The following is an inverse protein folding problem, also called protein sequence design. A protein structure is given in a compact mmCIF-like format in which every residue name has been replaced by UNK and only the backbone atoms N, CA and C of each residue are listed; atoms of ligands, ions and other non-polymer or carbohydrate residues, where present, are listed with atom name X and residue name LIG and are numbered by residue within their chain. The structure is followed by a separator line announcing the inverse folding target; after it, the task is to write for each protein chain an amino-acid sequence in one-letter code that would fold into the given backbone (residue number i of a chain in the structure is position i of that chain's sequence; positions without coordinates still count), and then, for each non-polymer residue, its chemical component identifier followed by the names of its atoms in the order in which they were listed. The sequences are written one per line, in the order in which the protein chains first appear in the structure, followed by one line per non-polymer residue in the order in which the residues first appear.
data_IF_488575067538
#
_entry.id   IF_488575067538
#
_cell.length_a   1.000
_cell.length_b   1.000
_cell.length_c   1.000
_cell.angle_alpha   90.00
_cell.angle_beta   90.00
_cell.angle_gamma   90.00
#
_symmetry.space_group_name_H-M   'P 1'
#
loop_
_entity.id
_entity.type
_entity.pdbx_description
1 polymer ?
#
# COMPACT_ATOMS: atom_id res chain seq x y z
N UNK A 1 28.96 -7.63 -1.64
CA UNK A 1 28.01 -6.56 -1.96
C UNK A 1 27.06 -6.77 -1.57
N UNK A 2 26.36 -6.00 -0.74
CA UNK A 2 24.85 -6.29 0.07
C UNK A 2 23.67 -5.19 -0.30
N UNK A 3 22.76 -5.56 -0.29
CA UNK A 3 21.66 -5.04 -0.64
C UNK A 3 20.43 -4.98 0.05
N UNK A 4 20.44 -4.40 0.86
CA UNK A 4 19.12 -4.04 2.19
C UNK A 4 17.93 -3.14 1.52
N UNK A 5 16.88 -4.08 1.09
CA UNK A 5 15.44 -3.65 -0.06
C UNK A 5 15.08 -3.23 1.49
N UNK A 6 15.13 -3.94 2.42
CA UNK A 6 13.76 -3.48 3.91
C UNK A 6 12.52 -3.46 3.13
N UNK A 7 11.55 -2.63 3.61
CA UNK A 7 10.29 -2.83 3.22
C UNK A 7 10.21 -1.72 1.94
N UNK A 8 11.33 -1.75 0.81
CA UNK A 8 11.23 -1.02 -0.39
C UNK A 8 10.90 -1.35 -1.58
N UNK A 9 9.97 -0.76 -2.29
CA UNK A 9 9.35 -1.43 -3.67
C UNK A 9 10.28 -0.86 -4.52
N UNK A 10 11.40 -1.74 -4.91
CA UNK A 10 12.51 -1.17 -6.22
C UNK A 10 11.15 -1.22 -7.20
N UNK A 11 11.36 -0.33 -8.23
CA UNK A 11 10.80 -0.15 -9.15
C UNK A 11 11.44 -0.47 -10.78
N UNK A 12 12.52 -0.33 -10.82
CA UNK A 12 13.51 -0.45 -12.30
C UNK A 12 14.38 -1.94 -11.72
N UNK A 13 13.76 -2.94 -12.09
CA UNK A 13 14.86 -4.12 -12.33
C UNK A 13 16.13 -4.12 -12.51
N UNK A 14 16.45 -3.47 -13.52
CA UNK A 14 17.66 -3.28 -14.71
C UNK A 14 18.53 -2.10 -13.94
N UNK A 15 18.36 -1.04 -13.35
CA UNK A 15 18.99 -0.25 -12.16
C UNK A 15 19.21 -1.06 -11.06
N UNK A 16 18.60 -2.20 -10.47
CA UNK A 16 19.12 -2.83 -9.58
C UNK A 16 19.89 -3.84 -9.85
N UNK A 17 19.64 -4.70 -11.41
CA UNK A 17 20.70 -5.56 -11.67
C UNK A 17 22.12 -4.89 -12.11
N UNK A 18 22.28 -3.82 -12.62
CA UNK A 18 23.37 -3.15 -12.83
C UNK A 18 23.90 -2.53 -11.79
N UNK A 19 23.57 -3.04 -10.68
CA UNK A 19 24.39 -2.64 -8.91
C UNK A 19 25.00 -3.99 -8.85
N UNK A 20 24.38 -4.91 -9.25
CA UNK A 20 24.81 -6.33 -8.77
C UNK A 20 26.14 -6.75 -9.34
N UNK A 21 26.29 -7.80 -9.17
CA UNK A 21 25.77 -8.93 -8.31
C UNK A 21 25.98 -8.44 -6.77
N UNK A 22 24.97 -9.47 -6.27
CA UNK A 22 25.10 -8.97 -5.14
C UNK A 22 25.26 -10.45 -4.14
N UNK A 23 25.57 -10.52 -2.87
CA UNK A 23 25.89 -11.42 -2.03
C UNK A 23 25.00 -11.88 -1.06
N UNK A 24 24.62 -11.32 -0.68
CA UNK A 24 22.98 -10.77 0.26
C UNK A 24 22.21 -9.95 0.09
N UNK A 25 21.41 -10.21 0.31
CA UNK A 25 19.66 -9.66 0.13
C UNK A 25 18.88 -9.44 1.49
N UNK A 26 18.80 -8.39 2.10
CA UNK A 26 17.71 -8.69 2.62
C UNK A 26 16.58 -7.60 3.13
N UNK A 27 15.38 -8.52 3.16
CA UNK A 27 13.87 -7.69 2.65
C UNK A 27 12.61 -7.97 3.64
N UNK A 28 11.34 -7.25 3.44
CA UNK A 28 11.07 -7.37 4.18
C UNK A 28 9.95 -8.40 3.24
N UNK A 29 9.42 -9.92 4.52
CA UNK A 29 8.67 -10.90 4.07
C UNK A 29 7.30 -10.96 4.94
N UNK A 30 7.49 -10.00 5.47
CA UNK A 30 6.01 -10.20 6.63
C UNK A 30 6.14 -8.65 6.79
N UNK A 31 4.61 -8.17 6.05
CA UNK A 31 4.21 -7.02 5.88
C UNK A 31 3.59 -6.34 7.30
N UNK A 32 3.89 -4.57 7.13
CA UNK A 32 3.91 -4.20 8.37
C UNK A 32 2.24 -3.57 8.00
N UNK A 33 0.96 -3.97 7.99
CA UNK A 33 -0.20 -3.57 7.92
C UNK A 33 -1.22 -4.05 8.68
N UNK A 34 -2.44 -3.25 8.87
CA UNK A 34 -3.64 -3.97 10.09
C UNK A 34 -4.04 -4.64 9.13
N UNK A 35 -4.74 -5.10 7.88
CA UNK A 35 -5.59 -5.77 7.59
C UNK A 35 -5.45 -6.92 7.43
N UNK A 36 -5.84 -8.22 7.75
CA UNK A 36 -7.63 -7.94 7.83
C UNK A 36 -7.71 -7.92 9.18
N UNK A 37 -6.70 -7.80 9.93
CA UNK A 37 -6.83 -8.07 11.17
C UNK A 37 -7.54 -6.98 12.61
N UNK A 38 -8.14 -6.46 12.02
CA UNK A 38 -8.52 -5.08 12.72
C UNK A 38 -10.32 -5.22 12.13
N UNK A 39 -10.61 -5.57 11.35
CA UNK A 39 -11.90 -5.74 10.82
C UNK A 39 -12.94 -6.63 11.59
N UNK A 40 -13.44 -6.72 11.54
CA UNK A 40 -14.90 -7.19 12.01
C UNK A 40 -15.08 -7.99 11.12
N UNK A 41 -15.02 -8.71 9.99
CA UNK A 41 -15.24 -9.74 9.20
C UNK A 41 -16.01 -11.21 9.83
N UNK A 42 -17.13 -11.64 9.87
CA UNK A 42 -17.38 -13.24 9.62
C UNK A 42 -16.26 -13.97 9.52
N UNK A 43 -16.03 -14.80 10.56
CA UNK A 43 -14.88 -15.67 10.92
C UNK A 43 -14.49 -16.38 9.39
N UNK A 44 -15.16 -17.36 8.76
CA UNK A 44 -14.84 -17.58 7.61
C UNK A 44 -14.31 -17.04 6.37
N UNK A 45 -14.93 -15.65 6.11
CA UNK A 45 -14.11 -14.17 5.39
C UNK A 45 -12.85 -13.91 6.32
N UNK A 46 -12.45 -13.95 7.40
CA UNK A 46 -11.47 -13.55 7.98
C UNK A 46 -10.48 -14.45 7.46
N UNK A 47 -10.70 -15.56 8.00
CA UNK A 47 -9.81 -16.74 7.31
C UNK A 47 -9.02 -16.81 5.78
N UNK A 48 -10.27 -16.49 5.33
CA UNK A 48 -9.88 -16.88 4.00
C UNK A 48 -8.99 -15.43 2.92
N UNK A 49 -9.52 -14.55 4.31
CA UNK A 49 -8.17 -13.31 3.65
C UNK A 49 -7.14 -13.64 4.38
N UNK A 50 -6.76 -13.71 5.50
CA UNK A 50 -5.31 -14.18 5.97
C UNK A 50 -4.74 -14.84 5.25
N UNK A 51 -5.21 -16.10 4.83
CA UNK A 51 -4.47 -17.12 3.88
C UNK A 51 -4.03 -16.70 2.89
N UNK A 52 -4.72 -15.73 2.09
CA UNK A 52 -4.65 -15.25 0.93
C UNK A 52 -3.39 -14.27 0.68
N UNK A 53 -3.47 -13.41 2.28
CA UNK A 53 -2.74 -12.54 2.17
C UNK A 53 -1.17 -12.75 2.81
N UNK A 54 -1.17 -13.74 3.72
CA UNK A 54 0.03 -15.20 4.23
C UNK A 54 0.65 -15.42 2.92
N UNK A 55 -0.48 -15.96 1.69
CA UNK A 55 0.46 -16.60 0.37
C UNK A 55 0.97 -15.30 -0.69
N UNK A 56 0.58 -14.36 -0.40
CA UNK A 56 0.72 -13.13 -1.32
C UNK A 56 1.81 -12.45 -0.86
N UNK A 57 2.18 -12.28 0.03
CA UNK A 57 3.31 -12.32 0.83
C UNK A 57 4.45 -12.56 0.89
N UNK A 58 4.06 -14.05 1.40
CA UNK A 58 5.48 -15.13 0.81
C UNK A 58 6.22 -15.13 -1.03
N UNK A 59 4.57 -15.04 -1.64
CA UNK A 59 5.27 -14.77 -3.11
C UNK A 59 5.72 -13.93 -3.41
N UNK A 60 5.34 -12.33 -3.23
CA UNK A 60 5.79 -11.06 -3.22
C UNK A 60 7.04 -11.24 -2.76
N UNK A 61 7.97 -11.65 -1.32
CA UNK A 61 9.05 -11.68 -0.87
C UNK A 61 9.97 -12.28 -1.39
N UNK A 62 9.55 -13.66 -2.38
CA UNK A 62 10.26 -14.41 -3.43
C UNK A 62 10.93 -14.09 -4.24
N UNK A 63 9.47 -13.06 -5.06
CA UNK A 63 9.93 -12.31 -6.57
C UNK A 63 11.11 -11.39 -6.22
N UNK A 64 10.87 -11.08 -4.97
CA UNK A 64 11.97 -9.56 -4.75
C UNK A 64 13.45 -10.61 -4.47
N UNK A 65 13.10 -11.17 -4.13
CA UNK A 65 14.44 -12.66 -3.77
C UNK A 65 14.72 -12.52 -5.23
N UNK A 66 14.16 -13.28 -6.51
CA UNK A 66 14.71 -13.03 -7.92
C UNK A 66 15.11 -12.49 -8.17
N UNK A 67 14.20 -11.44 -8.11
CA UNK A 67 15.02 -9.88 -9.10
C UNK A 67 16.06 -9.27 -8.58
N UNK A 68 16.38 -9.45 -7.23
CA UNK A 68 17.76 -8.77 -7.06
C UNK A 68 18.83 -9.73 -7.32
N UNK A 69 18.01 -10.76 -6.89
CA UNK A 69 19.13 -12.06 -7.34
C UNK A 69 20.56 -12.54 -6.22
N UNK A 70 19.97 -11.76 -5.35
CA UNK A 70 21.35 -12.39 -3.89
C UNK A 70 21.91 -13.86 -4.00
N UNK A 71 22.76 -14.10 -3.89
CA UNK A 71 23.64 -15.54 -3.84
C UNK A 71 22.96 -15.93 -2.00
N UNK A 72 22.62 -15.02 -0.85
CA UNK A 72 21.98 -15.54 0.47
C UNK A 72 20.88 -13.99 0.28
N UNK A 73 19.61 -14.64 1.17
CA UNK A 73 18.45 -14.19 0.88
C UNK A 73 18.50 -14.04 2.88
N UNK A 74 17.88 -12.52 3.04
CA UNK A 74 18.19 -12.64 4.98
C UNK A 74 16.39 -12.39 5.10
N UNK A 75 15.43 -12.98 5.59
CA UNK A 75 14.39 -11.62 6.01
C UNK A 75 14.55 -11.63 7.20
N UNK A 76 14.56 -10.26 7.30
CA UNK A 76 14.80 -9.45 8.48
C UNK A 76 13.75 -8.16 8.66
N UNK A 77 12.95 -7.70 7.95
CA UNK A 77 12.11 -7.02 8.15
C UNK A 77 10.43 -7.64 8.05
N UNK A 78 10.08 -8.45 9.19
CA UNK A 78 9.24 -8.97 10.30
C UNK A 78 9.33 -10.39 10.80
N UNK A 79 8.74 -10.74 12.03
CA UNK A 79 7.01 -9.57 12.12
C UNK A 79 7.67 -9.07 13.25
N UNK A 80 6.10 -8.06 13.79
CA UNK A 80 6.34 -7.50 15.12
C UNK A 80 6.31 -8.40 16.25
N UNK A 81 6.51 -8.39 17.33
CA UNK A 81 6.11 -9.22 18.24
C UNK A 81 5.01 -8.50 19.05
N UNK A 82 4.01 -8.83 19.07
CA UNK A 82 2.88 -8.12 19.97
C UNK A 82 3.09 -8.23 21.28
N UNK A 83 3.49 -8.27 22.17
CA UNK A 83 3.88 -7.81 23.79
C UNK A 83 2.53 -7.61 24.63
N UNK A 84 1.68 -6.62 24.32
CA UNK A 84 0.32 -6.11 25.32
C UNK A 84 -0.43 -6.91 25.01
N UNK A 85 -0.95 -7.59 26.15
CA UNK A 85 -2.20 -8.30 26.32
C UNK A 85 -3.79 -8.54 25.35
N UNK A 86 -3.63 -7.11 25.28
CA UNK A 86 -4.87 -6.97 23.68
C UNK A 86 -4.27 -7.18 22.33
N UNK A 87 -3.30 -7.21 22.07
CA UNK A 87 -2.36 -7.88 20.70
C UNK A 87 -2.01 -9.09 20.79
N UNK A 88 -1.78 -9.70 21.84
CA UNK A 88 -0.63 -10.47 21.73
C UNK A 88 -1.72 -11.92 21.04
N UNK A 89 -2.87 -11.82 20.88
CA UNK A 89 -3.39 -12.87 19.75
C UNK A 89 -2.71 -12.04 18.33
N UNK A 90 -2.13 -11.56 17.79
CA UNK A 90 -2.02 -11.33 16.26
C UNK A 90 -0.26 -11.93 15.98
N UNK A 91 0.47 -12.63 17.26
CA UNK A 91 1.62 -13.51 17.29
C UNK A 91 1.02 -14.33 16.37
N UNK A 92 1.95 -14.98 15.11
CA UNK A 92 1.78 -16.53 14.58
C UNK A 92 2.25 -17.67 15.88
N UNK A 93 1.66 -17.92 16.75
CA UNK A 93 1.34 -19.26 18.07
C UNK A 93 0.95 -20.33 16.64
N UNK A 94 2.15 -21.85 16.96
CA UNK A 94 1.69 -22.98 16.79
C UNK A 94 -0.02 -23.04 16.93
N UNK A 95 -0.72 -23.48 16.66
CA UNK A 95 -2.35 -23.88 17.36
C UNK A 95 -3.45 -23.16 17.17
N UNK A 96 -2.91 -21.93 17.19
CA UNK A 96 -3.79 -20.37 17.48
C UNK A 96 -5.43 -21.36 16.94
N UNK A 97 -6.18 -20.40 17.21
CA UNK A 97 -7.71 -20.74 16.92
C UNK A 97 -7.97 -20.12 15.52
N UNK A 98 -7.30 -18.92 15.41
CA UNK A 98 -6.93 -18.08 14.17
C UNK A 98 -5.65 -17.74 13.79
N UNK A 99 -5.34 -18.27 12.51
CA UNK A 99 -4.22 -17.52 12.19
C UNK A 99 -3.78 -16.01 11.70
N UNK A 100 -2.77 -15.53 11.56
CA UNK A 100 -2.62 -13.98 11.56
C UNK A 100 -1.90 -13.82 10.40
N UNK A 101 -2.11 -12.43 9.83
CA UNK A 101 -0.88 -12.46 8.29
C UNK A 101 0.49 -11.87 9.20
N UNK A 102 1.00 -11.91 9.98
CA UNK A 102 1.98 -11.96 10.73
C UNK A 102 2.99 -12.86 11.08
N UNK A 103 3.56 -13.53 9.85
CA UNK A 103 4.53 -14.46 9.71
C UNK A 103 6.02 -14.13 10.13
N UNK A 104 6.72 -14.88 11.18
CA UNK A 104 7.83 -14.93 11.65
C UNK A 104 8.99 -15.79 10.55
N UNK A 105 10.34 -15.25 10.58
CA UNK A 105 11.35 -15.82 9.29
C UNK A 105 11.36 -17.42 8.92
N UNK A 106 10.59 -18.21 10.14
CA UNK A 106 10.89 -19.87 9.65
C UNK A 106 9.52 -19.93 8.71
N UNK A 107 8.61 -19.73 8.53
CA UNK A 107 7.38 -19.65 7.92
C UNK A 107 7.64 -19.31 6.18
N UNK A 108 8.69 -18.36 6.30
CA UNK A 108 9.08 -17.84 5.08
C UNK A 108 10.24 -18.32 4.48
N UNK A 109 11.09 -19.15 5.70
CA UNK A 109 12.43 -19.85 5.10
C UNK A 109 11.64 -21.40 4.31
N UNK A 110 10.90 -21.91 5.18
CA UNK A 110 10.05 -22.90 4.69
C UNK A 110 9.58 -23.12 3.41
N UNK A 111 8.42 -21.71 3.42
CA UNK A 111 8.05 -21.51 2.16
C UNK A 111 9.22 -21.51 0.91
N UNK A 112 10.20 -21.06 0.86
CA UNK A 112 11.50 -20.68 0.07
C UNK A 112 12.29 -22.06 -0.33
N UNK A 113 11.83 -22.72 0.78
CA UNK A 113 12.60 -24.68 0.95
C UNK A 113 11.68 -25.00 0.22
N UNK A 114 10.38 -25.47 -0.27
CA UNK A 114 9.05 -25.44 -0.87
C UNK A 114 9.14 -25.28 -2.24
N UNK A 115 9.65 -23.80 -2.59
CA UNK A 115 9.74 -23.67 -3.93
C UNK A 115 11.30 -23.80 -4.46
N UNK A 116 11.76 -24.77 -3.64
CA UNK A 116 13.23 -25.28 -4.07
C UNK A 116 14.06 -24.14 -4.21
N UNK A 117 13.97 -23.10 -3.50
CA UNK A 117 15.29 -21.83 -2.83
C UNK A 117 15.93 -22.11 -2.05
N UNK A 118 17.21 -22.57 -2.09
CA UNK A 118 18.12 -23.03 -0.63
C UNK A 118 18.45 -21.68 -0.30
N UNK A 119 18.64 -20.00 -0.50
CA UNK A 119 19.46 -19.17 -0.75
C UNK A 119 19.28 -18.63 0.93
N UNK A 120 17.77 -18.91 1.62
CA UNK A 120 17.42 -18.36 2.81
C UNK A 120 18.36 -18.63 3.70
N UNK A 121 18.59 -17.58 4.90
CA UNK A 121 19.42 -17.64 6.04
C UNK A 121 18.66 -17.04 7.05
N UNK A 122 18.39 -18.04 8.32
CA UNK A 122 17.52 -17.53 9.58
C UNK A 122 19.03 -16.39 10.14
N UNK A 123 18.51 -15.01 10.71
CA UNK A 123 19.04 -14.09 11.08
C UNK A 123 18.80 -14.00 12.70
N UNK A 124 18.49 -13.78 13.61
CA UNK A 124 18.13 -12.92 14.95
C UNK A 124 19.04 -12.32 15.56
N UNK A 125 18.67 -11.19 16.39
CA UNK A 125 18.87 -9.63 16.70
C UNK A 125 20.82 -10.42 17.31
N UNK A 126 21.82 -9.66 17.19
CA UNK A 126 22.82 -10.07 17.62
C UNK A 126 23.72 -11.19 16.78
N UNK A 127 22.99 -12.12 15.59
CA UNK A 127 23.82 -12.75 15.22
C UNK A 127 24.71 -12.68 13.90
N UNK A 128 25.98 -12.66 13.94
CA UNK A 128 27.09 -12.43 12.70
C UNK A 128 27.22 -12.97 11.61
N UNK A 129 27.31 -12.48 10.20
CA UNK A 129 27.40 -12.86 9.21
C UNK A 129 28.54 -13.00 8.50
N UNK A 130 29.08 -13.95 8.11
CA UNK A 130 30.67 -13.64 7.43
C UNK A 130 29.80 -14.44 6.03
N UNK A 131 30.23 -13.56 4.83
CA UNK A 131 30.02 -13.17 3.53
C UNK A 131 31.15 -13.68 2.60
N UNK A 132 32.06 -14.77 2.13
CA UNK A 132 32.61 -14.96 0.99
C UNK A 132 32.15 -15.50 -0.63
N UNK A 133 31.75 -14.21 -0.82
CA UNK A 133 30.97 -14.52 -2.07
C UNK A 133 30.23 -15.63 -2.08
N UNK A 134 29.68 -16.62 -2.42
CA UNK A 134 28.52 -18.05 -2.75
C UNK A 134 28.48 -18.64 -1.28
N UNK A 135 29.58 -18.38 -0.51
CA UNK A 135 30.12 -18.67 0.97
C UNK A 135 28.88 -18.29 1.91
N UNK A 136 28.37 -18.38 3.18
CA UNK A 136 27.58 -17.69 3.94
C UNK A 136 28.13 -18.68 5.33
N UNK A 137 28.62 -18.24 6.66
CA UNK A 137 28.54 -18.48 7.50
C UNK A 137 27.56 -17.13 8.38
N UNK A 138 26.54 -17.72 9.31
CA UNK A 138 25.90 -17.55 10.03
C UNK A 138 26.13 -18.03 11.76
N UNK A 139 27.22 -16.76 12.70
CA UNK A 139 27.24 -17.24 14.01
C UNK A 139 25.88 -16.38 14.73
N UNK A 140 25.31 -17.68 15.88
CA UNK A 140 24.13 -16.44 16.42
C UNK A 140 24.52 -16.79 18.20
N UNK A 141 23.94 -15.39 18.62
CA UNK A 141 24.40 -15.20 19.94
C UNK A 141 24.42 -16.57 21.05
N UNK A 142 23.50 -17.41 20.79
CA UNK A 142 23.31 -18.11 21.55
C UNK A 142 23.33 -19.43 20.79
N UNK A 143 23.01 -20.57 21.40
CA UNK A 143 23.68 -21.84 20.79
C UNK A 143 21.81 -22.69 19.68
N UNK A 144 22.46 -23.33 18.68
CA UNK A 144 21.51 -23.61 17.64
C UNK A 144 20.13 -24.11 18.34
N UNK A 145 20.17 -24.65 19.36
CA UNK A 145 18.86 -25.31 20.17
C UNK A 145 18.01 -24.32 20.98
N UNK A 146 18.93 -23.33 21.31
CA UNK A 146 17.94 -21.63 21.94
C UNK A 146 17.43 -20.83 20.44
N UNK A 147 18.15 -20.98 19.54
CA UNK A 147 17.67 -20.92 17.89
C UNK A 147 16.44 -21.47 17.91
N UNK A 148 16.21 -22.55 18.01
CA UNK A 148 14.80 -23.38 17.61
C UNK A 148 14.34 -22.99 18.40
N UNK A 149 14.35 -22.62 19.58
CA UNK A 149 13.20 -22.87 20.72
C UNK A 149 12.56 -21.25 20.31
N UNK A 150 12.88 -20.31 20.07
CA UNK A 150 12.06 -19.17 19.53
C UNK A 150 11.49 -19.37 18.83
N UNK A 151 11.10 -20.33 17.47
CA UNK A 151 10.17 -20.98 16.94
C UNK A 151 9.41 -21.89 16.57
N UNK A 152 9.94 -23.28 17.21
CA UNK A 152 9.35 -24.63 18.01
C UNK A 152 8.56 -24.24 19.34
N UNK A 153 9.26 -23.29 20.23
CA UNK A 153 8.03 -22.88 21.69
C UNK A 153 8.19 -21.49 21.54
N UNK A 154 7.54 -21.08 20.54
CA UNK A 154 7.28 -19.45 20.37
C UNK A 154 6.28 -18.83 21.09
N UNK A 155 5.73 -20.07 21.43
CA UNK A 155 4.48 -19.13 22.92
C UNK A 155 4.90 -19.04 24.06
N UNK A 156 6.19 -19.75 24.53
CA UNK A 156 6.82 -19.59 25.94
C UNK A 156 7.74 -18.41 25.72
N UNK A 157 8.35 -18.57 24.04
CA UNK A 157 9.58 -17.44 24.10
C UNK A 157 8.61 -15.92 24.46
N UNK A 158 7.39 -16.20 23.60
CA UNK A 158 6.80 -14.32 23.43
C UNK A 158 6.15 -14.33 24.96
N UNK A 159 5.93 -15.52 26.16
CA UNK A 159 4.95 -15.17 27.45
C UNK A 159 6.58 -14.24 27.91
N UNK A 160 7.99 -15.16 27.83
CA UNK A 160 8.43 -14.52 28.53
C UNK A 160 9.30 -13.15 28.40
N UNK A 161 9.46 -12.92 27.37
CA UNK A 161 9.80 -11.62 26.40
C UNK A 161 8.54 -10.46 26.86
N UNK A 162 7.16 -10.74 27.25
CA UNK A 162 6.01 -9.98 27.47
C UNK A 162 6.02 -9.68 29.22
N UNK A 163 6.59 -10.80 29.51
CA UNK A 163 6.74 -10.36 31.73
C UNK A 163 7.90 -10.05 31.66
N UNK A 164 9.33 -9.18 30.83
CA UNK A 164 9.85 -8.57 31.30
C UNK A 164 9.48 -7.09 30.59
N UNK A 165 8.68 -6.96 29.46
CA UNK A 165 8.25 -5.89 29.17
C UNK A 165 6.89 -5.36 30.02
N UNK A 166 6.36 -6.15 30.55
CA UNK A 166 5.06 -5.81 31.09
C UNK A 166 4.95 -4.62 32.12
N UNK A 167 5.80 -4.30 32.63
CA UNK A 167 5.96 -2.87 33.29
C UNK A 167 6.10 -1.37 32.96
N UNK A 168 7.09 -1.95 31.73
CA UNK A 168 7.47 -0.57 30.46
C UNK A 168 5.72 -0.33 29.47
N UNK A 169 5.22 -1.32 29.56
CA UNK A 169 3.80 -1.80 28.74
C UNK A 169 2.56 -0.67 29.68
N UNK A 170 2.88 -1.15 31.09
CA UNK A 170 1.82 -0.69 31.80
C UNK A 170 1.93 0.54 32.03
N UNK A 171 3.19 0.89 32.64
CA UNK A 171 3.76 2.38 32.41
C UNK A 171 3.59 3.50 31.04
N UNK A 172 3.37 3.01 30.25
CA UNK A 172 2.63 3.47 28.90
C UNK A 172 1.31 3.92 29.16
N UNK A 173 0.64 2.57 29.48
CA UNK A 173 -0.87 2.80 29.47
C UNK A 173 -1.12 4.11 30.07
N UNK A 174 -0.99 3.91 31.51
CA UNK A 174 -0.83 4.89 32.23
C UNK A 174 -0.57 6.27 32.06
N UNK A 175 0.27 6.85 31.27
CA UNK A 175 0.85 7.79 30.69
C UNK A 175 -0.27 8.06 29.89
N UNK A 176 -1.18 7.81 29.13
CA UNK A 176 -2.07 8.27 27.98
C UNK A 176 -3.16 8.90 28.59
N UNK A 177 -3.52 10.06 27.92
CA UNK A 177 -4.31 11.13 28.03
C UNK A 177 -6.01 10.58 28.47
N UNK A 178 -6.56 11.32 29.88
CA UNK A 178 -7.85 10.79 29.65
C UNK A 178 -8.74 11.66 29.85
N UNK A 179 -9.60 11.97 29.27
CA UNK A 179 -10.64 13.61 29.77
C UNK A 179 -10.01 14.93 29.60
N UNK A 180 -9.07 14.66 28.77
CA UNK A 180 -8.09 16.03 28.96
C UNK A 180 -8.54 16.78 27.39
N UNK A 181 -9.20 16.24 26.50
CA UNK A 181 -9.40 17.01 25.03
C UNK A 181 -10.84 16.69 24.68
N UNK A 182 -11.68 17.57 24.66
CA UNK A 182 -12.90 17.22 24.00
C UNK A 182 -12.88 16.63 22.45
N UNK A 183 -12.96 15.37 22.30
CA UNK A 183 -12.49 14.46 21.09
C UNK A 183 -13.21 15.56 19.77
N UNK A 184 -15.02 15.86 20.07
CA UNK A 184 -15.85 16.28 18.95
C UNK A 184 -15.31 17.69 18.68
N UNK A 185 -14.81 18.71 19.44
CA UNK A 185 -14.55 19.76 18.98
C UNK A 185 -13.50 19.80 18.68
N UNK A 186 -12.10 19.12 19.45
CA UNK A 186 -10.70 18.94 18.91
C UNK A 186 -10.39 17.99 17.46
N UNK A 187 -10.96 16.90 16.77
CA UNK A 187 -11.66 16.46 15.67
C UNK A 187 -11.89 17.35 14.64
N UNK A 188 -13.16 18.18 15.35
CA UNK A 188 -13.66 19.12 14.13
C UNK A 188 -12.86 20.46 13.88
N UNK A 189 -11.65 20.84 14.80
CA UNK A 189 -10.88 21.93 14.44
C UNK A 189 -9.87 21.38 13.51
N UNK A 190 -9.33 19.94 13.77
CA UNK A 190 -8.33 19.47 12.85
C UNK A 190 -9.00 19.16 11.02
N UNK A 191 -9.87 18.49 11.42
CA UNK A 191 -10.12 17.99 10.11
C UNK A 191 -11.04 18.99 9.37
N UNK A 192 -11.95 19.75 9.62
CA UNK A 192 -13.08 20.14 8.98
C UNK A 192 -12.78 21.24 8.33
N UNK A 193 -11.36 22.27 8.57
CA UNK A 193 -10.87 22.92 7.93
C UNK A 193 -9.99 22.18 6.71
N UNK A 194 -9.55 20.78 6.93
CA UNK A 194 -8.97 20.51 5.80
C UNK A 194 -10.05 19.62 4.80
N UNK A 195 -11.06 19.04 5.20
CA UNK A 195 -12.54 18.94 4.35
C UNK A 195 -13.08 19.98 3.58
N UNK A 196 -12.51 20.96 4.13
CA UNK A 196 -13.45 22.05 3.17
C UNK A 196 -12.50 22.52 1.69
N UNK A 197 -11.16 21.75 1.50
CA UNK A 197 -10.41 22.06 0.84
C UNK A 197 -9.66 20.81 0.19
N UNK A 198 -10.34 19.87 0.49
CA UNK A 198 -10.13 18.20 0.05
C UNK A 198 -11.14 17.92 -1.40
N UNK A 199 -10.92 18.40 -2.16
CA UNK A 199 -12.02 18.06 -3.27
C UNK A 199 -12.16 17.21 -3.92
N UNK A 200 -10.94 16.37 -4.32
CA UNK A 200 -10.72 15.28 -4.87
C UNK A 200 -10.75 13.98 -3.98
N UNK A 201 -10.22 14.36 -2.73
CA UNK A 201 -10.25 13.23 -1.36
C UNK A 201 -11.74 13.13 -0.87
N UNK A 202 -12.71 14.55 -0.68
CA UNK A 202 -13.82 14.15 -0.69
C UNK A 202 -14.64 13.44 -1.49
N UNK A 203 -14.55 13.53 -2.84
CA UNK A 203 -14.78 13.16 -4.25
C UNK A 203 -14.74 11.64 -3.91
N UNK A 204 -13.70 11.10 -3.94
CA UNK A 204 -13.13 9.54 -3.82
C UNK A 204 -13.46 8.89 -3.04
N UNK A 205 -13.61 9.55 -1.43
CA UNK A 205 -14.30 8.94 -0.13
C UNK A 205 -15.68 8.53 -0.17
N UNK A 206 -16.40 9.26 -0.64
CA UNK A 206 -17.80 9.57 -1.53
C UNK A 206 -18.67 8.89 -0.02
N UNK A 207 -18.48 9.24 1.27
CA UNK A 207 -19.00 8.79 2.29
C UNK A 207 -18.98 9.19 3.56
N UNK A 208 -19.51 9.08 4.68
CA UNK A 208 -19.18 9.26 5.87
C UNK A 208 -18.39 7.81 6.61
N UNK A 209 -17.57 8.79 7.28
CA UNK A 209 -16.88 7.91 8.35
C UNK A 209 -16.85 8.15 9.84
N UNK A 210 -17.17 7.00 10.69
CA UNK A 210 -17.51 7.36 12.08
C UNK A 210 -16.56 6.48 12.40
N UNK A 211 -16.20 7.75 13.72
CA UNK A 211 -15.16 7.06 14.89
C UNK A 211 -15.96 6.92 16.05
N UNK A 212 -16.13 5.53 16.58
CA UNK A 212 -16.37 5.64 18.34
C UNK A 212 -15.56 5.17 18.98
N UNK A 213 -15.01 6.19 19.96
CA UNK A 213 -14.20 6.86 21.08
C UNK A 213 -14.66 6.45 22.82
N UNK A 214 -15.66 5.60 23.02
CA UNK A 214 -16.27 5.17 23.82
C UNK A 214 -17.30 6.10 23.91
N UNK A 215 -17.33 7.10 24.55
CA UNK A 215 -19.06 7.81 24.63
C UNK A 215 -18.62 8.66 23.66
N UNK A 216 -17.61 9.35 22.54
CA UNK A 216 -17.98 9.95 21.89
C UNK A 216 -17.97 9.49 20.62
N UNK A 217 -19.12 9.81 19.92
CA UNK A 217 -19.34 9.19 18.44
C UNK A 217 -19.08 10.41 17.93
N UNK A 218 -18.28 10.48 16.65
CA UNK A 218 -18.26 11.30 15.64
C UNK A 218 -17.82 11.21 14.51
N UNK A 219 -18.65 11.83 13.87
CA UNK A 219 -18.54 11.92 12.01
C UNK A 219 -17.71 12.58 11.50
N UNK A 220 -17.16 12.23 10.37
CA UNK A 220 -16.55 13.02 9.57
C UNK A 220 -17.09 12.90 8.54
N UNK A 221 -17.99 13.45 7.55
CA UNK A 221 -19.07 13.55 6.92
C UNK A 221 -18.50 14.45 5.27
N UNK A 222 -17.35 13.64 4.39
CA UNK A 222 -16.94 13.66 3.32
C UNK A 222 -18.11 14.64 2.20
N UNK A 223 -19.28 13.97 2.41
CA UNK A 223 -20.16 14.33 1.62
C UNK A 223 -20.75 16.15 1.78
N UNK A 224 -20.50 16.22 3.04
CA UNK A 224 -20.81 17.69 3.98
C UNK A 224 -19.68 18.45 4.21
N UNK A 225 -18.62 17.79 3.96
CA UNK A 225 -17.61 18.68 4.38
C UNK A 225 -17.37 18.94 5.71
N UNK A 226 -17.88 18.56 6.58
CA UNK A 226 -17.93 18.67 7.86
C UNK A 226 -17.61 17.40 8.77
N UNK A 227 -17.52 18.29 10.35
CA UNK A 227 -17.58 16.98 11.89
C UNK A 227 -18.71 17.32 12.41
N UNK A 228 -19.02 16.19 12.87
CA UNK A 228 -20.36 16.59 13.92
C UNK A 228 -20.27 14.78 14.60
N UNK A 229 -21.33 15.81 16.11
CA UNK A 229 -21.98 13.83 16.84
C UNK A 229 -22.89 13.33 15.73
N UNK A 230 -22.87 12.28 16.03
CA UNK A 230 -23.60 11.26 14.95
C UNK A 230 -24.87 11.42 15.58
N UNK A 231 -25.82 10.95 14.64
CA UNK A 231 -27.18 11.03 14.63
C UNK A 231 -27.99 10.08 14.36
N UNK A 232 -27.10 9.00 14.01
CA UNK A 232 -27.74 7.73 13.73
C UNK A 232 -27.74 7.64 12.24
N UNK A 233 -27.24 8.35 11.49
CA UNK A 233 -27.03 8.22 9.47
C UNK A 233 -26.31 7.21 9.21
N UNK A 234 -26.24 6.69 7.95
CA UNK A 234 -25.60 5.92 7.67
C UNK A 234 -24.16 5.88 7.36
N UNK A 235 -23.00 5.68 8.07
CA UNK A 235 -21.88 5.56 7.89
C UNK A 235 -20.96 4.19 7.31
N UNK A 236 -20.20 4.37 5.77
CA UNK A 236 -19.81 3.63 5.38
C UNK A 236 -19.02 2.96 5.80
N UNK A 237 -18.00 3.42 6.48
CA UNK A 237 -17.02 3.35 7.28
C UNK A 237 -16.67 3.55 8.82
N UNK A 238 -16.63 2.78 9.49
CA UNK A 238 -16.76 2.93 11.13
C UNK A 238 -15.34 2.67 11.54
N UNK A 239 -14.57 3.00 12.53
CA UNK A 239 -13.48 3.27 13.61
C UNK A 239 -13.69 3.18 15.09
N UNK A 240 -13.45 1.79 15.86
CA UNK A 240 -13.76 2.05 16.90
C UNK A 240 -12.30 2.14 17.84
N UNK A 241 -12.08 2.80 18.17
CA UNK A 241 -10.98 3.55 18.96
C UNK A 241 -11.19 3.67 20.53
N UNK A 242 -10.31 3.59 21.13
CA UNK A 242 -10.33 3.97 22.58
C UNK A 242 -10.19 5.38 22.98
N UNK A 243 -10.63 6.01 23.83
CA UNK A 243 -11.31 7.48 23.76
C UNK A 243 -8.96 7.82 24.01
N UNK A 244 -8.69 7.46 25.20
CA UNK A 244 -7.33 7.88 25.53
C UNK A 244 -6.29 7.81 24.28
N UNK A 245 -6.60 6.99 23.50
CA UNK A 245 -5.58 7.02 22.11
C UNK A 245 -5.80 8.25 21.60
N UNK A 246 -7.62 8.35 20.90
CA UNK A 246 -7.86 9.35 20.34
C UNK A 246 -6.92 10.79 20.82
N UNK A 247 -7.35 10.81 22.25
CA UNK A 247 -6.97 11.83 22.53
C UNK A 247 -5.36 12.15 22.82
N UNK A 248 -4.47 11.51 22.68
CA UNK A 248 -3.23 11.46 22.59
C UNK A 248 -2.98 11.53 21.39
N UNK A 249 -3.77 11.22 20.29
CA UNK A 249 -3.17 11.85 18.88
C UNK A 249 -3.73 13.33 18.55
N UNK A 250 -4.65 13.70 19.40
CA UNK A 250 -5.22 15.20 19.32
C UNK A 250 -4.36 15.85 20.03
N UNK A 251 -4.02 15.92 21.34
CA UNK A 251 -2.83 16.62 21.76
C UNK A 251 -1.46 16.37 21.59
N UNK A 252 -1.07 15.51 21.01
CA UNK A 252 0.21 15.95 19.96
C UNK A 252 0.02 16.54 18.63
N UNK A 253 -1.10 16.62 18.52
CA UNK A 253 -1.37 17.25 17.26
C UNK A 253 -0.96 16.33 15.93
N UNK A 254 -1.23 15.29 16.16
CA UNK A 254 -0.40 13.99 14.93
C UNK A 254 -1.00 14.24 14.11
N UNK A 255 -0.04 14.34 12.63
CA UNK A 255 -0.70 14.82 11.10
C UNK A 255 -0.86 13.22 10.59
N UNK A 256 -0.47 12.41 10.97
CA UNK A 256 -0.59 10.92 10.02
C UNK A 256 -0.86 9.89 10.79
N UNK A 257 -1.91 9.72 11.32
CA UNK A 257 -2.99 8.68 11.74
C UNK A 257 -2.76 7.53 11.30
N UNK A 258 -2.04 7.19 9.93
CA UNK A 258 -1.63 5.97 8.98
C UNK A 258 -0.40 5.35 10.53
N UNK A 259 0.42 6.42 10.29
CA UNK A 259 1.40 5.99 11.27
C UNK A 259 1.30 5.56 12.62
N UNK A 260 0.53 6.68 13.38
CA UNK A 260 0.64 6.13 14.74
C UNK A 260 -0.78 5.64 15.36
N UNK A 261 -1.90 5.83 14.61
CA UNK A 261 -2.98 4.81 15.04
C UNK A 261 -3.23 3.56 14.10
N UNK A 262 -3.10 3.97 12.97
CA UNK A 262 -3.45 2.27 12.29
C UNK A 262 -2.66 1.34 11.83
N UNK A 263 -1.17 1.83 11.78
CA UNK A 263 -0.38 0.47 12.42
C UNK A 263 -0.22 0.12 13.67
N UNK A 264 -0.72 0.58 14.37
CA UNK A 264 -0.70 0.62 15.70
C UNK A 264 -1.35 -0.99 16.02
N UNK A 265 -2.41 -1.33 15.62
CA UNK A 265 -3.64 -2.50 15.51
C UNK A 265 -4.26 -2.02 16.38
N UNK A 266 -4.31 -1.08 17.13
CA UNK A 266 -4.80 -0.53 18.32
C UNK A 266 -6.25 -0.13 18.47
N UNK A 267 -6.95 -0.46 17.54
CA UNK A 267 -8.36 -0.11 16.60
C UNK A 267 -9.34 -1.43 15.97
N UNK A 268 -9.86 -1.40 16.07
CA UNK A 268 -11.19 -2.01 15.24
C UNK A 268 -11.98 -1.15 13.84
N UNK A 269 -11.98 -2.32 13.12
CA UNK A 269 -12.75 -1.62 11.53
C UNK A 269 -14.13 -2.23 11.25
N UNK A 270 -15.01 -1.67 10.92
CA UNK A 270 -16.17 -1.79 9.60
C UNK A 270 -16.04 -1.15 8.68
N UNK A 271 -16.34 -2.03 7.47
CA UNK A 271 -17.01 -1.23 5.80
C UNK A 271 -18.33 -1.65 5.17
N UNK A 272 -18.31 -0.90 4.27
CA UNK A 272 -19.32 -1.36 3.62
C UNK A 272 -18.72 -1.48 2.07
N UNK A 273 -18.78 -2.47 1.37
CA UNK A 273 -17.93 -2.36 0.37
C UNK A 273 -16.61 -2.84 -0.09
N UNK A 274 -15.76 -2.01 -0.96
CA UNK A 274 -14.77 -2.62 -1.20
C UNK A 274 -13.70 -1.50 -0.40
N UNK A 275 -12.57 -1.78 -0.59
CA UNK A 275 -11.35 -0.69 0.16
C UNK A 275 -11.75 0.42 -0.41
N UNK A 276 -11.25 1.48 0.53
CA UNK A 276 -11.29 3.06 -0.22
C UNK A 276 -9.66 3.52 0.35
N UNK A 277 -8.82 3.88 -0.70
CA UNK A 277 -7.76 4.29 -0.28
C UNK A 277 -7.76 5.86 0.26
N UNK A 278 -8.92 6.73 -0.46
CA UNK A 278 -8.87 8.25 0.02
C UNK A 278 -9.13 8.75 1.10
N UNK A 279 -9.66 7.22 2.28
CA UNK A 279 -9.77 7.12 3.45
C UNK A 279 -8.45 7.56 4.24
N UNK A 280 -7.57 6.41 4.11
CA UNK A 280 -6.71 6.34 4.52
C UNK A 280 -5.43 7.42 4.39
N UNK A 281 -5.42 7.71 2.88
CA UNK A 281 -4.56 9.64 2.65
C UNK A 281 -4.87 10.19 3.28
N UNK A 282 -6.50 10.28 3.20
CA UNK A 282 -6.64 11.77 4.65
C UNK A 282 -6.08 12.06 5.62
N UNK A 283 -6.34 10.57 6.36
CA UNK A 283 -5.57 10.54 7.40
C UNK A 283 -4.19 10.12 7.70
N UNK A 284 -3.35 9.97 6.39
CA UNK A 284 -1.90 10.30 6.13
C UNK A 284 -1.77 12.10 6.23
N UNK A 285 -2.36 12.70 5.65
CA UNK A 285 -2.14 13.86 5.37
C UNK A 285 -3.05 14.57 6.42
N UNK A 286 -3.14 14.96 7.63
CA UNK A 286 -3.86 16.04 8.33
C UNK A 286 -3.13 17.09 8.56
N UNK A 287 -2.23 17.66 7.82
CA UNK A 287 -1.80 19.12 7.58
C UNK A 287 -2.39 19.78 6.24
N UNK A 288 -2.04 21.04 5.97
CA UNK A 288 -2.54 22.06 4.82
C UNK A 288 -1.48 21.37 3.80
N UNK A 289 -0.24 21.43 4.12
CA UNK A 289 0.89 21.22 3.05
C UNK A 289 0.67 19.30 2.56
N UNK A 290 0.51 18.47 3.69
CA UNK A 290 0.20 17.48 3.06
C UNK A 290 -0.97 16.86 2.07
N UNK A 291 -1.68 17.52 2.37
CA UNK A 291 -3.46 17.94 1.78
C UNK A 291 -3.01 18.14 0.36
N UNK A 292 -2.25 19.21 0.52
CA UNK A 292 -2.09 19.95 -0.92
C UNK A 292 -1.42 18.99 -1.81
N UNK A 293 -0.10 18.89 -0.88
CA UNK A 293 0.44 17.41 -1.83
C UNK A 293 -0.47 16.70 -1.96
N UNK A 294 -1.34 15.53 -1.90
CA UNK A 294 -2.16 14.64 -1.89
C UNK A 294 -3.15 14.91 -2.74
N UNK A 295 -3.61 16.49 -2.68
CA UNK A 295 -4.68 16.80 -3.96
C UNK A 295 -4.48 17.03 -5.08
N UNK A 296 -2.74 17.63 -5.21
CA UNK A 296 -2.16 17.70 -6.84
C UNK A 296 -1.75 16.04 -6.82
N UNK A 297 -1.05 15.68 -6.34
CA UNK A 297 -1.32 13.72 -6.82
C UNK A 297 -2.48 13.43 -7.25
N UNK A 298 -3.90 13.99 -6.64
CA UNK A 298 -5.05 13.72 -7.06
C UNK A 298 -5.56 14.34 -8.43
N UNK A 299 -5.06 15.62 -8.82
CA UNK A 299 -5.67 16.54 -9.57
C UNK A 299 -4.54 15.87 -10.90
N UNK A 300 -3.59 15.79 -10.76
CA UNK A 300 -2.64 15.01 -12.04
C UNK A 300 -2.94 14.10 -12.34
N UNK A 301 -3.58 13.12 -10.87
CA UNK A 301 -3.73 11.39 -11.54
C UNK A 301 -5.02 11.66 -11.90
N UNK A 302 -6.15 12.53 -12.08
CA UNK A 302 -7.34 12.35 -12.75
C UNK A 302 -7.32 13.10 -13.77
N UNK A 303 -6.36 13.65 -13.89
CA UNK A 303 -5.98 14.28 -15.09
C UNK A 303 -4.57 15.30 -15.27
N UNK A 304 -4.04 14.35 -16.65
CA UNK A 304 -3.15 14.35 -17.69
C UNK A 304 -4.43 14.00 -18.47
N UNK A 305 -4.63 15.07 -19.69
CA UNK A 305 -5.31 14.76 -20.89
C UNK A 305 -3.79 14.96 -21.88
N UNK A 306 -2.42 14.40 -21.32
CA UNK A 306 -1.38 13.85 -21.97
C UNK A 306 -2.15 12.51 -23.30
N UNK A 307 -2.52 13.10 -23.53
CA UNK A 307 -2.63 11.93 -25.07
C UNK A 307 -1.32 12.11 -26.17
N UNK A 308 -0.68 10.89 -26.28
CA UNK A 308 0.19 11.20 -26.87
C UNK A 308 0.19 10.09 -28.51
N UNK A 309 1.19 10.37 -29.35
CA UNK A 309 0.53 9.55 -30.73
C UNK A 309 0.86 8.22 -31.14
N UNK A 310 0.73 7.09 -30.83
CA UNK A 310 1.18 6.07 -31.02
C UNK A 310 0.33 5.06 -32.07
N UNK A 311 0.70 4.89 -32.75
CA UNK A 311 0.66 3.84 -34.36
C UNK A 311 -0.40 4.39 -34.45
N UNK A 312 -1.00 5.27 -35.18
CA UNK A 312 -1.87 6.22 -35.23
C UNK A 312 -2.80 6.42 -34.33
N UNK A 313 -2.97 6.59 -33.22
CA UNK A 313 -4.18 7.19 -31.91
C UNK A 313 -3.32 8.09 -31.46
N UNK A 314 -4.49 8.95 -30.82
CA UNK A 314 -4.00 9.60 -29.79
C UNK A 314 -4.38 8.39 -28.52
N UNK A 315 -3.66 8.63 -27.66
CA UNK A 315 -3.53 7.53 -26.64
C UNK A 315 -3.38 8.51 -25.19
N UNK A 316 -4.15 8.04 -24.20
CA UNK A 316 -3.74 8.84 -22.67
C UNK A 316 -1.98 7.92 -22.58
N UNK A 317 -1.39 9.14 -21.86
CA UNK A 317 0.12 8.88 -21.69
C UNK A 317 0.14 7.96 -20.55
N UNK A 318 -0.47 7.91 -19.50
CA UNK A 318 -0.42 7.35 -17.71
C UNK A 318 -1.69 6.04 -18.19
N UNK A 319 -0.93 5.07 -17.70
CA UNK A 319 -1.60 3.62 -17.67
C UNK A 319 -2.70 3.75 -16.87
N UNK A 320 -3.70 3.45 -16.92
CA UNK A 320 -5.32 2.98 -16.23
C UNK A 320 -4.81 2.32 -14.74
N UNK A 321 -4.34 1.89 -14.71
CA UNK A 321 -3.68 0.54 -13.54
C UNK A 321 -3.03 1.06 -12.41
N UNK A 322 -2.32 1.67 -12.80
CA UNK A 322 -0.69 2.86 -11.88
C UNK A 322 -0.16 3.18 -12.31
N UNK A 323 -0.53 4.38 -13.61
CA UNK A 323 -0.10 5.22 -14.31
C UNK A 323 1.48 5.40 -14.48
N UNK A 324 1.82 4.37 -14.61
CA UNK A 324 3.45 4.31 -15.23
C UNK A 324 2.83 4.91 -16.65
N UNK A 325 4.13 5.68 -17.08
CA UNK A 325 4.23 6.70 -18.28
C UNK A 325 4.35 5.63 -19.48
N UNK A 326 3.40 5.54 -20.28
CA UNK A 326 3.13 4.93 -21.70
C UNK A 326 4.25 5.03 -22.71
N UNK A 327 4.81 6.70 -22.55
CA UNK A 327 5.68 7.01 -23.83
C UNK A 327 7.11 6.60 -23.27
N UNK A 328 7.20 5.85 -22.31
CA UNK A 328 8.30 5.58 -21.82
C UNK A 328 8.08 4.09 -21.89
N UNK A 329 7.13 3.55 -21.10
CA UNK A 329 7.24 1.88 -20.32
C UNK A 329 5.85 1.46 -21.44
N UNK A 330 5.48 2.14 -22.59
CA UNK A 330 4.86 1.22 -23.52
C UNK A 330 4.93 0.70 -24.49
N UNK A 331 4.31 -0.76 -24.86
CA UNK A 331 5.38 -1.19 -25.63
C UNK A 331 4.20 -1.46 -26.94
N UNK A 332 4.22 -1.01 -28.07
CA UNK A 332 3.28 -1.49 -28.89
C UNK A 332 3.49 -2.62 -29.97
N UNK A 333 2.84 -3.52 -30.09
CA UNK A 333 2.85 -4.43 -31.27
C UNK A 333 1.15 -5.05 -31.61
N UNK A 334 1.03 -4.84 -32.85
CA UNK A 334 -0.27 -5.34 -33.76
C UNK A 334 -1.15 -5.25 -33.12
N UNK A 335 -1.31 -4.10 -32.96
CA UNK A 335 -2.78 -3.26 -32.82
C UNK A 335 -2.86 -3.47 -31.30
N UNK A 336 -1.96 -3.72 -30.29
CA UNK A 336 -1.85 -3.52 -28.35
C UNK A 336 -0.65 -3.07 -28.50
N UNK A 337 -1.02 -2.32 -26.99
CA UNK A 337 -0.36 -1.13 -26.29
C UNK A 337 0.06 -2.23 -25.26
N UNK A 338 0.98 -2.64 -24.38
CA UNK A 338 1.63 -3.33 -23.53
C UNK A 338 1.99 -2.07 -22.08
N UNK A 339 1.69 -2.40 -20.89
CA UNK A 339 2.56 -1.49 -20.02
C UNK A 339 3.07 -2.20 -19.54
N UNK A 340 4.59 -2.02 -19.41
CA UNK A 340 5.65 -3.00 -19.21
C UNK A 340 6.18 -3.14 -18.06
N UNK A 341 5.40 -1.83 -17.26
CA UNK A 341 5.55 -2.17 -16.03
C UNK A 341 5.00 -3.41 -14.84
N UNK A 342 3.20 -3.26 -15.82
CA UNK A 342 2.42 -3.99 -14.82
C UNK A 342 1.96 -4.84 -15.72
N UNK A 343 2.06 -5.31 -16.61
CA UNK A 343 1.85 -6.59 -18.03
C UNK A 343 0.33 -5.92 -18.51
N UNK A 344 -0.47 -4.72 -17.80
CA UNK A 344 -1.75 -4.75 -18.37
C UNK A 344 -1.40 -4.44 -19.83
N UNK A 345 -2.33 -5.33 -20.74
CA UNK A 345 -2.41 -5.15 -22.34
C UNK A 345 -3.67 -4.42 -22.88
N UNK A 346 -3.35 -3.25 -23.86
CA UNK A 346 -4.56 -2.85 -23.72
C UNK A 346 -4.93 -2.90 -25.80
N UNK A 347 -5.74 -2.79 -26.24
CA UNK A 347 -6.04 -2.84 -27.36
C UNK A 347 -6.13 -1.61 -27.83
N UNK A 348 -5.44 -0.62 -28.57
CA UNK A 348 -6.01 0.83 -29.29
C UNK A 348 -7.06 0.77 -30.09
N UNK A 349 -7.56 -0.14 -30.61
CA UNK A 349 -8.64 0.75 -31.58
C UNK A 349 -10.37 0.34 -30.36
N UNK A 350 -10.47 0.26 -29.52
CA UNK A 350 -11.16 -0.23 -28.40
C UNK A 350 -11.07 0.44 -27.07
N UNK A 351 -9.78 0.99 -26.25
CA UNK A 351 -9.36 1.06 -25.26
C UNK A 351 -9.29 -0.04 -24.45
N UNK A 352 -9.84 -1.56 -24.81
CA UNK A 352 -10.22 -2.32 -23.92
C UNK A 352 -8.62 -2.92 -23.27
N UNK A 353 -8.91 -3.44 -21.88
CA UNK A 353 -8.10 -4.18 -21.41
C UNK A 353 -7.80 -5.63 -22.12
N UNK A 354 -7.19 -6.26 -22.59
CA UNK A 354 -7.22 -7.71 -22.69
C UNK A 354 -6.88 -8.82 -21.71
N UNK A 355 -6.51 -8.20 -20.42
CA UNK A 355 -5.94 -8.65 -19.24
C UNK A 355 -6.67 -8.53 -18.15
N UNK A 356 -7.53 -7.58 -17.83
CA UNK A 356 -8.25 -7.27 -17.02
C UNK A 356 -9.90 -6.61 -17.40
N UNK A 357 -11.16 -6.62 -16.75
CA UNK A 357 -12.48 -6.27 -17.17
C UNK A 357 -12.57 -5.23 -16.57
N UNK A 358 -12.21 -4.41 -15.31
CA UNK A 358 -12.20 -3.76 -15.33
C UNK A 358 -10.88 -2.42 -15.64
N UNK A 359 -10.31 -2.58 -16.23
CA UNK A 359 -9.75 -1.44 -16.53
C UNK A 359 -9.89 -1.14 -18.46
N UNK A 360 -9.82 0.03 -18.70
CA UNK A 360 -9.48 0.84 -19.68
C UNK A 360 -8.74 1.77 -20.29
N UNK A 361 -8.40 2.03 -21.11
CA UNK A 361 -7.60 2.84 -21.90
C UNK A 361 -8.04 3.73 -22.74
N UNK A 362 -7.85 5.36 -22.83
CA UNK A 362 -8.82 6.26 -23.87
C UNK A 362 -7.97 6.34 -24.68
N UNK A 363 -8.40 5.92 -25.63
CA UNK A 363 -7.60 6.06 -26.99
C UNK A 363 -8.38 6.30 -28.17
N UNK A 364 -7.95 7.51 -29.23
CA UNK A 364 -8.80 8.34 -30.58
C UNK A 364 -7.91 7.49 -31.62
N UNK A 365 -8.41 7.71 -32.89
CA UNK A 365 -7.68 7.51 -33.73
C UNK A 365 -7.41 9.02 -34.39
N UNK A 366 -6.50 9.05 -34.60
CA UNK A 366 -5.45 10.26 -35.60
C UNK A 366 -6.05 10.15 -36.87
N UNK A 367 -7.40 10.74 -36.91
CA UNK A 367 -7.45 11.23 -38.81
C UNK A 367 -6.94 11.88 -39.44
N UNK A 368 -5.66 11.32 -40.03
CA UNK A 368 -4.68 11.70 -41.69
C UNK A 368 -5.88 12.37 -42.18
N UNK A 369 -6.15 13.98 -42.43
CA UNK A 369 -6.48 14.61 -43.51
C UNK A 369 -5.99 13.85 -44.88
N UNK A 370 -7.15 13.34 -45.64
CA UNK A 370 -6.71 12.91 -46.53
C UNK A 370 -6.28 13.57 -48.09
N UNK A 371 -5.45 13.04 -48.69
CA UNK A 371 -4.24 13.64 -50.01
C UNK A 371 -5.65 14.52 -50.44
N UNK A 372 -5.41 15.21 -50.49
CA UNK A 372 -6.65 16.63 -51.61
C UNK A 372 -6.01 17.20 -51.20
N UNK A 373 -4.77 17.85 -51.53
CA UNK A 373 -4.28 19.02 -51.74
C UNK A 373 -2.72 19.09 -52.51
N UNK A 374 -2.67 18.73 -53.71
CA UNK A 374 -1.72 18.85 -54.50
C UNK A 374 -1.96 18.23 -56.05
N UNK A 375 -2.59 19.40 -56.56
CA UNK A 375 -1.92 19.96 -57.54
C UNK A 375 -3.38 20.86 -58.74
N UNK A 376 -2.88 21.95 -58.36
CA UNK A 376 -3.05 23.14 -59.47
C UNK A 376 -4.21 23.53 -59.99
N UNK A 377 -5.11 24.83 -60.04
CA UNK A 377 -5.70 25.24 -60.53
C UNK A 377 -6.54 26.72 -60.20
N UNK A 378 -5.38 27.80 -60.11
CA UNK A 378 -5.61 28.86 -60.29
C UNK A 378 -6.17 29.73 -61.31
N UNK A 379 -7.59 30.31 -61.04
CA UNK A 379 -8.20 30.93 -62.33
C UNK A 379 -8.88 32.01 -61.50
N UNK A 380 -8.53 33.72 -62.11
CA UNK A 380 -9.39 34.40 -60.83
C UNK A 380 -10.14 35.01 -62.17
N UNK A 381 -11.14 35.40 -61.62
CA UNK A 381 -12.42 35.97 -62.70
C UNK A 381 -12.20 37.40 -63.54
N UNK A 382 -13.00 37.40 -64.26
CA UNK A 382 -13.29 38.40 -64.69
C UNK A 382 -12.93 38.96 -66.30
N UNK A 383 -14.58 38.70 -66.91
CA UNK A 383 -14.76 39.90 -67.81
C UNK A 383 -14.35 39.94 -69.36
N UNK A 384 -15.39 39.68 -70.27
CA UNK A 384 -16.00 40.41 -71.39
C UNK A 384 -14.68 40.78 -72.61
N UNK A 385 -15.22 39.94 -73.92
CA UNK A 385 -15.54 40.12 -74.99
C UNK A 385 -14.67 41.27 -76.18
N UNK A 386 -14.95 40.77 -77.42
CA UNK A 386 -14.65 41.43 -78.72
C UNK A 386 -13.62 41.04 -79.65
N UNK A 387 -13.94 40.09 -80.63
CA UNK A 387 -13.26 40.34 -81.74
C UNK A 387 -12.50 39.55 -83.01
N UNK A 388 -13.56 39.29 -84.09
CA UNK A 388 -12.99 38.99 -85.21
C UNK A 388 -12.24 37.39 -85.23
#
# INVERSE_FOLDING_TARGET
RIFNQNDAHPLDADVLRALGPFDAHFLQFSGAIWFPMVYRFREQAMQALIRRKRDQQSRRALRYADQVGGAHVFPTAGPPCFLDDDLFYLNDLPGAPSPTIFLDQSVFLEYMGDQGDERGRLVIPGSVVSLHGSRCEVAHPVSDDEVRAIFEDKEAYLRGYQARLRPAIAAERASWPRGTVDILSSMRRLLQPLLQKADHTCAGVNARVLFSCGADEVVVDFLERRVYRWGGEKCRFRFFVEAPLMEALLEAGEEDWVNSLFLSCRFQAERDGKYNEYVYNFFKCLSRERLQYLEGYYAESTGTDEMWECAGYRVQRRCPHMKADLTEFGQYADGVLTCMMHGHQFELATGRCLTSDDLRLRTEPIEDASPADQAGGYSPTGTLARGS
#
